data_IF_921221581402
#
_entry.id   IF_921221581402
#
_cell.length_a   1.000
_cell.length_b   1.000
_cell.length_c   1.000
_cell.angle_alpha   90.00
_cell.angle_beta   90.00
_cell.angle_gamma   90.00
#
_symmetry.space_group_name_H-M   'P 1'
#
loop_
_entity.id
_entity.type
_entity.pdbx_description
1 polymer ?
#
# COMPACT_ATOMS: atom_id res chain seq x y z
N UNK A 1 44.45 -31.25 -54.79
CA UNK A 1 43.24 -31.78 -53.89
C UNK A 1 42.95 -30.38 -52.71
N UNK A 2 41.45 -29.67 -52.87
CA UNK A 2 41.04 -28.81 -52.75
C UNK A 2 41.53 -27.94 -51.95
N UNK A 3 41.47 -26.41 -52.22
CA UNK A 3 41.74 -25.23 -51.15
C UNK A 3 41.50 -24.09 -52.58
N UNK A 4 40.46 -23.05 -52.70
CA UNK A 4 39.60 -22.69 -51.43
C UNK A 4 38.17 -22.59 -52.12
N UNK A 5 37.17 -22.84 -51.54
CA UNK A 5 36.01 -22.61 -52.05
C UNK A 5 34.59 -22.32 -50.77
N UNK A 6 34.96 -21.76 -49.89
CA UNK A 6 34.39 -21.54 -48.57
C UNK A 6 34.08 -20.17 -47.73
N UNK A 7 34.83 -19.28 -48.41
CA UNK A 7 34.71 -17.32 -47.99
C UNK A 7 34.35 -16.31 -49.11
N UNK A 8 33.88 -16.98 -49.94
CA UNK A 8 33.39 -16.22 -50.97
C UNK A 8 32.19 -15.35 -50.86
N UNK A 9 31.21 -15.73 -49.77
CA UNK A 9 29.62 -15.04 -49.44
C UNK A 9 29.27 -15.37 -47.96
N UNK A 10 29.87 -14.58 -47.42
CA UNK A 10 29.50 -13.74 -45.91
C UNK A 10 28.93 -12.21 -46.11
N UNK A 11 29.63 -11.63 -46.89
CA UNK A 11 29.21 -9.75 -46.24
C UNK A 11 29.54 -9.64 -47.85
N UNK A 12 28.38 -9.84 -48.77
CA UNK A 12 28.13 -9.67 -50.26
C UNK A 12 28.10 -7.91 -49.86
N UNK A 13 29.28 -6.91 -50.46
CA UNK A 13 29.02 -5.81 -51.05
C UNK A 13 29.10 -5.25 -50.07
N UNK A 14 30.29 -4.78 -49.69
CA UNK A 14 30.45 -2.93 -49.50
C UNK A 14 29.81 -2.09 -50.35
N UNK A 15 28.75 -1.75 -50.18
CA UNK A 15 28.05 -0.55 -51.00
C UNK A 15 27.80 0.33 -49.04
N UNK A 16 28.47 0.39 -48.58
CA UNK A 16 28.35 2.09 -47.46
C UNK A 16 28.49 2.89 -48.13
N UNK A 17 27.41 3.20 -48.44
CA UNK A 17 27.33 4.62 -48.97
C UNK A 17 26.70 5.05 -47.24
N UNK A 18 27.98 6.36 -46.86
CA UNK A 18 27.61 6.33 -45.21
C UNK A 18 26.02 7.10 -44.93
N UNK A 19 25.04 7.26 -46.02
CA UNK A 19 23.70 7.14 -45.27
C UNK A 19 22.96 6.32 -44.98
N UNK A 20 23.27 5.61 -45.58
CA UNK A 20 22.54 3.82 -45.36
C UNK A 20 22.44 3.09 -43.89
N UNK A 21 23.96 3.19 -43.73
CA UNK A 21 24.54 2.64 -42.07
C UNK A 21 23.92 3.58 -41.10
N UNK A 22 24.06 5.15 -41.40
CA UNK A 22 23.37 6.11 -40.51
C UNK A 22 22.13 5.73 -40.21
N UNK A 23 21.36 5.95 -41.51
CA UNK A 23 20.06 5.33 -41.64
C UNK A 23 19.21 4.12 -40.45
N UNK A 24 20.22 3.18 -41.12
CA UNK A 24 20.15 1.90 -40.17
C UNK A 24 20.53 2.02 -39.12
N UNK A 25 21.04 2.71 -38.24
CA UNK A 25 21.48 2.89 -36.96
C UNK A 25 20.48 4.17 -36.17
N UNK A 26 20.22 5.08 -37.01
CA UNK A 26 19.21 5.86 -36.72
C UNK A 26 17.61 5.26 -36.38
N UNK A 27 17.15 4.17 -37.53
CA UNK A 27 16.48 3.36 -37.22
C UNK A 27 16.45 2.87 -36.00
N UNK A 28 17.30 1.85 -35.64
CA UNK A 28 17.31 1.22 -34.57
C UNK A 28 17.48 2.24 -33.21
N UNK A 29 17.85 3.14 -33.22
CA UNK A 29 17.99 4.21 -32.00
C UNK A 29 16.41 4.48 -31.58
N UNK A 30 16.19 4.97 -32.65
CA UNK A 30 13.84 5.18 -33.12
C UNK A 30 13.72 3.87 -32.31
N UNK A 31 13.65 2.67 -32.62
CA UNK A 31 13.12 1.57 -32.46
C UNK A 31 13.23 1.43 -30.78
N UNK A 32 14.59 1.23 -30.16
CA UNK A 32 14.85 1.46 -29.44
C UNK A 32 14.14 2.42 -28.17
N UNK A 33 13.70 3.54 -28.80
CA UNK A 33 13.64 4.61 -28.04
C UNK A 33 11.74 4.40 -27.58
N UNK A 34 11.35 4.03 -28.79
CA UNK A 34 9.86 4.02 -29.17
C UNK A 34 9.35 2.50 -27.74
N UNK A 35 10.50 1.23 -28.23
CA UNK A 35 9.91 0.28 -26.83
C UNK A 35 10.38 0.81 -25.66
N UNK A 36 11.51 1.32 -25.65
CA UNK A 36 11.76 1.97 -23.91
C UNK A 36 10.56 2.86 -23.59
N UNK A 37 10.48 3.98 -24.09
CA UNK A 37 8.65 4.88 -24.16
C UNK A 37 7.42 4.34 -23.83
N UNK A 38 7.31 2.71 -24.66
CA UNK A 38 5.89 2.44 -24.31
C UNK A 38 6.53 0.98 -23.21
N UNK A 39 7.34 0.85 -22.70
CA UNK A 39 7.74 0.24 -21.50
C UNK A 39 7.60 1.10 -20.22
N UNK A 40 8.00 2.42 -20.51
CA UNK A 40 8.36 3.68 -20.00
C UNK A 40 6.64 4.15 -19.57
N UNK A 41 5.96 4.17 -20.17
CA UNK A 41 4.43 4.81 -20.38
C UNK A 41 3.02 3.13 -19.61
N UNK A 42 3.75 2.45 -19.75
CA UNK A 42 3.10 0.91 -19.11
C UNK A 42 3.74 1.26 -17.41
N UNK A 43 4.52 1.17 -17.56
CA UNK A 43 5.46 1.18 -16.23
C UNK A 43 5.03 1.98 -15.54
N UNK A 44 5.22 3.48 -15.85
CA UNK A 44 4.68 4.86 -15.10
C UNK A 44 2.82 4.56 -15.11
N UNK A 45 2.03 4.34 -16.34
CA UNK A 45 0.66 4.07 -15.97
C UNK A 45 0.39 2.99 -14.77
N UNK A 46 0.94 2.70 -14.53
CA UNK A 46 0.57 1.73 -13.15
C UNK A 46 0.90 2.16 -11.74
N UNK A 47 1.95 2.87 -11.75
CA UNK A 47 2.64 3.38 -10.59
C UNK A 47 1.88 4.53 -10.25
N UNK A 48 1.37 5.47 -11.76
CA UNK A 48 0.51 6.32 -11.13
C UNK A 48 -0.66 6.11 -10.69
N UNK A 49 -1.28 5.07 -11.20
CA UNK A 49 -2.20 4.68 -10.88
C UNK A 49 -2.38 3.92 -9.38
N UNK A 50 -1.92 3.25 -9.27
CA UNK A 50 -1.25 2.99 -7.50
C UNK A 50 -0.92 3.93 -6.66
N UNK A 51 -0.58 4.71 -6.99
CA UNK A 51 0.35 6.23 -5.73
C UNK A 51 -0.84 6.63 -5.94
N UNK A 52 -1.77 6.74 -6.82
CA UNK A 52 -3.45 7.71 -6.86
C UNK A 52 -3.90 7.13 -5.83
N UNK A 53 -4.31 5.56 -6.07
CA UNK A 53 -5.04 4.61 -5.16
C UNK A 53 -4.52 4.99 -4.01
N UNK A 54 -3.40 4.97 -3.33
CA UNK A 54 -2.85 5.24 -2.03
C UNK A 54 -3.49 6.50 -1.77
N UNK A 55 -2.69 7.65 -2.16
CA UNK A 55 -3.48 9.08 -1.92
C UNK A 55 -4.34 8.98 -1.49
N UNK A 56 -5.36 8.27 -2.40
CA UNK A 56 -6.92 8.37 -1.98
C UNK A 56 -6.92 7.99 -0.62
N UNK A 57 -6.82 6.77 -0.69
CA UNK A 57 -6.83 5.79 0.62
C UNK A 57 -6.09 6.03 1.88
N UNK A 58 -5.38 6.47 1.70
CA UNK A 58 -4.41 6.77 3.04
C UNK A 58 -5.19 7.68 4.24
N UNK A 59 -5.48 8.92 3.56
CA UNK A 59 -6.15 9.27 4.50
C UNK A 59 -7.36 9.04 5.65
N UNK A 60 -8.01 8.31 4.65
CA UNK A 60 -9.14 6.84 5.34
C UNK A 60 -8.77 6.31 6.30
N UNK A 61 -7.82 5.18 5.67
CA UNK A 61 -7.12 4.52 6.95
C UNK A 61 -6.28 4.93 7.94
N UNK A 62 -5.40 6.04 7.35
CA UNK A 62 -5.11 6.99 8.98
C UNK A 62 -5.56 7.70 10.18
N UNK A 63 -7.08 7.98 9.50
CA UNK A 63 -7.69 8.35 10.92
C UNK A 63 -8.40 7.16 11.34
N UNK A 64 -8.90 6.06 10.57
CA UNK A 64 -9.45 4.81 11.20
C UNK A 64 -8.03 4.14 12.40
N UNK A 65 -7.04 4.07 12.08
CA UNK A 65 -6.19 3.76 12.30
C UNK A 65 -5.82 4.65 13.82
N UNK A 66 -5.69 6.30 13.37
CA UNK A 66 -5.59 7.06 15.12
C UNK A 66 -6.98 6.63 15.83
N UNK A 67 -7.95 6.23 15.56
CA UNK A 67 -9.36 5.98 16.23
C UNK A 67 -9.00 4.69 16.87
N UNK A 68 -8.52 3.83 16.36
CA UNK A 68 -8.08 2.78 17.17
C UNK A 68 -7.21 2.70 17.89
N UNK A 69 -5.98 3.68 17.69
CA UNK A 69 -4.61 3.67 18.52
C UNK A 69 -5.17 4.07 19.91
N UNK A 70 -6.17 5.52 19.80
CA UNK A 70 -6.51 5.75 20.63
C UNK A 70 -7.33 5.06 21.87
N UNK A 71 -7.82 4.01 21.69
CA UNK A 71 -9.36 3.14 22.06
C UNK A 71 -8.10 2.50 22.86
N UNK A 72 -7.12 1.68 21.64
CA UNK A 72 -6.22 0.71 22.46
C UNK A 72 -5.15 1.28 23.45
N UNK A 73 -4.80 2.36 23.67
CA UNK A 73 -3.65 3.18 24.16
C UNK A 73 -4.07 3.83 25.59
N UNK A 74 -5.78 4.01 25.57
CA UNK A 74 -6.41 4.78 26.23
C UNK A 74 -6.67 2.98 27.51
N UNK A 75 -6.95 2.27 26.91
CA UNK A 75 -7.39 0.99 27.65
C UNK A 75 -6.01 -0.05 28.01
N UNK A 76 -5.16 0.55 27.40
CA UNK A 76 -4.12 -0.48 27.90
C UNK A 76 -3.21 0.86 29.05
N UNK A 77 -3.43 2.20 29.27
CA UNK A 77 -2.94 2.84 30.37
C UNK A 77 -4.19 2.59 31.49
N UNK A 78 -5.59 2.00 31.34
CA UNK A 78 -6.09 1.82 32.06
C UNK A 78 -5.80 0.42 32.75
N UNK A 79 -5.98 -0.50 32.18
CA UNK A 79 -4.68 -1.78 32.43
C UNK A 79 -3.70 -1.89 33.21
N UNK A 80 -2.42 -0.65 32.86
CA UNK A 80 -1.52 -1.01 33.81
C UNK A 80 -1.24 -0.77 35.28
N UNK A 81 -2.41 0.86 34.88
CA UNK A 81 -2.28 1.29 36.41
C UNK A 81 -3.91 0.41 37.44
N UNK A 82 -4.49 0.24 36.85
CA UNK A 82 -5.58 -1.02 37.66
C UNK A 82 -5.60 -2.17 37.22
N UNK A 83 -5.00 -2.81 36.22
CA UNK A 83 -4.86 -4.23 35.83
C UNK A 83 -4.68 -5.16 37.27
N UNK A 84 -3.93 -4.88 38.39
CA UNK A 84 -3.60 -5.95 39.84
C UNK A 84 -4.85 -5.85 40.26
N UNK A 85 -5.85 -4.96 40.15
CA UNK A 85 -7.06 -4.41 40.92
C UNK A 85 -8.38 -5.55 40.11
N UNK A 86 -8.66 -5.00 38.79
CA UNK A 86 -9.60 -5.72 37.98
C UNK A 86 -8.96 -6.22 37.00
N UNK A 87 -9.31 -7.68 37.15
CA UNK A 87 -8.75 -8.50 36.18
C UNK A 87 -9.93 -8.71 34.86
N UNK A 88 -11.13 -7.82 34.91
CA UNK A 88 -12.08 -7.62 33.83
C UNK A 88 -11.42 -7.08 32.95
N UNK A 89 -10.55 -5.91 33.59
CA UNK A 89 -10.27 -5.17 32.51
C UNK A 89 -8.98 -5.47 31.71
N UNK A 90 -8.32 -6.53 32.25
CA UNK A 90 -6.96 -7.21 31.53
C UNK A 90 -7.85 -8.51 30.70
N UNK A 91 -9.11 -8.97 30.67
CA UNK A 91 -9.33 -9.54 29.60
C UNK A 91 -9.99 -8.73 28.68
N UNK A 92 -10.95 -7.70 29.10
CA UNK A 92 -10.92 -6.61 27.65
C UNK A 92 -9.83 -5.82 27.46
N UNK A 93 -8.83 -6.00 28.17
CA UNK A 93 -7.66 -5.14 27.30
C UNK A 93 -7.10 -6.64 25.96
N UNK A 94 -7.15 -7.40 26.40
CA UNK A 94 -6.76 -8.96 25.92
C UNK A 94 -7.84 -9.08 24.18
N UNK A 95 -9.09 -8.87 24.43
CA UNK A 95 -9.89 -8.73 23.31
C UNK A 95 -9.81 -7.74 22.89
N UNK A 96 -9.62 -6.12 23.18
CA UNK A 96 -10.02 -5.53 22.27
C UNK A 96 -8.48 -5.62 21.28
N UNK A 97 -7.48 -6.19 21.71
CA UNK A 97 -6.22 -6.14 20.93
C UNK A 97 -6.25 -7.24 20.06
N UNK A 98 -7.69 -8.47 19.72
CA UNK A 98 -7.76 -9.33 19.10
C UNK A 98 -8.26 -8.69 18.06
N UNK A 99 -9.72 -7.68 18.35
CA UNK A 99 -10.51 -7.24 17.72
C UNK A 99 -10.44 -5.86 17.16
N UNK A 100 -9.18 -5.41 17.04
CA UNK A 100 -8.73 -4.28 16.55
C UNK A 100 -7.55 -4.15 16.10
N UNK A 101 -7.16 -5.74 15.74
CA UNK A 101 -6.23 -5.98 14.73
C UNK A 101 -6.10 -5.64 13.60
N UNK A 102 -5.28 -4.19 12.53
CA UNK A 102 -5.18 -3.65 11.40
C UNK A 102 -5.93 -4.54 10.02
N UNK A 103 -5.74 -5.67 10.47
CA UNK A 103 -5.82 -6.80 8.97
C UNK A 103 -7.63 -6.85 9.56
N UNK A 104 -7.95 -6.85 10.46
CA UNK A 104 -9.87 -7.14 10.91
C UNK A 104 -10.62 -5.78 10.78
N UNK A 105 -9.88 -4.51 10.78
CA UNK A 105 -10.60 -3.34 10.97
C UNK A 105 -10.44 -2.87 9.60
N UNK A 106 -9.34 -2.72 8.72
CA UNK A 106 -9.10 -2.50 7.76
C UNK A 106 -9.49 -3.39 6.25
N UNK A 107 -10.75 -4.37 6.94
CA UNK A 107 -10.99 -5.56 5.98
C UNK A 107 -11.83 -4.94 4.65
N UNK A 108 -11.63 -5.17 3.26
CA UNK A 108 -12.39 -4.23 2.11
C UNK A 108 -14.09 -4.62 2.73
N UNK A 109 -14.43 -5.60 3.26
CA UNK A 109 -15.43 -5.39 3.83
C UNK A 109 -16.25 -3.86 3.94
N UNK A 110 -15.79 -3.24 4.93
CA UNK A 110 -16.58 -2.12 5.39
C UNK A 110 -16.06 -0.97 4.74
N UNK A 111 -15.51 -1.16 2.99
CA UNK A 111 -15.28 -0.06 2.68
C UNK A 111 -16.07 -0.05 1.17
N UNK A 112 -16.79 0.88 0.78
CA UNK A 112 -17.38 0.69 -0.48
C UNK A 112 -16.40 0.92 -1.83
N UNK A 113 -17.03 1.07 -3.07
CA UNK A 113 -15.93 1.44 -4.05
C UNK A 113 -15.38 2.64 -4.39
N UNK A 114 -15.53 3.78 -3.17
CA UNK A 114 -14.96 5.05 -3.05
C UNK A 114 -14.02 5.31 -1.97
N UNK A 115 -13.91 4.29 -1.58
CA UNK A 115 -12.79 3.59 -0.34
C UNK A 115 -13.79 4.34 0.91
N UNK A 116 -14.56 5.05 0.93
CA UNK A 116 -15.63 5.49 2.20
C UNK A 116 -15.96 4.47 3.22
N UNK A 117 -15.64 4.99 4.19
CA UNK A 117 -16.31 4.03 5.75
C UNK A 117 -17.57 3.56 5.41
N UNK A 118 -18.15 2.75 5.04
CA UNK A 118 -19.68 2.48 5.16
C UNK A 118 -19.97 2.39 6.49
N UNK A 119 -20.53 3.25 7.38
CA UNK A 119 -21.18 3.41 8.79
C UNK A 119 -19.67 2.87 9.59
N UNK A 120 -20.19 3.30 11.09
CA UNK A 120 -18.97 3.32 11.90
C UNK A 120 -18.96 2.07 12.19
N UNK A 121 -17.82 1.74 12.40
CA UNK A 121 -17.53 0.23 12.72
C UNK A 121 -17.99 -0.31 13.65
N UNK A 122 -18.81 -1.06 14.06
CA UNK A 122 -19.66 -1.64 14.72
C UNK A 122 -18.40 -2.27 16.16
N UNK A 123 -17.42 -2.86 16.13
CA UNK A 123 -16.36 -2.67 17.10
C UNK A 123 -15.79 -1.34 17.36
N UNK A 124 -15.88 -0.63 16.75
CA UNK A 124 -15.33 1.07 17.27
C UNK A 124 -16.24 1.36 18.02
N UNK A 125 -17.62 1.23 17.61
CA UNK A 125 -18.66 2.05 18.71
C UNK A 125 -18.74 0.95 19.94
N UNK A 126 -18.70 -0.14 19.93
CA UNK A 126 -18.70 -1.08 21.17
C UNK A 126 -17.85 -0.93 21.93
N UNK A 127 -16.12 -0.32 21.86
CA UNK A 127 -15.25 -0.15 22.15
C UNK A 127 -15.01 1.20 22.64
N UNK A 128 -15.81 2.17 21.88
CA UNK A 128 -15.88 3.25 22.42
C UNK A 128 -17.07 3.77 23.60
N UNK A 129 -18.44 2.50 24.30
CA UNK A 129 -18.74 2.57 24.81
C UNK A 129 -18.13 1.70 25.99
N UNK A 130 -17.44 0.83 25.78
CA UNK A 130 -16.92 -0.25 27.00
C UNK A 130 -15.74 0.56 27.35
N UNK A 131 -14.82 1.88 26.77
CA UNK A 131 -13.83 2.71 27.20
C UNK A 131 -14.49 3.92 27.97
N UNK A 132 -16.09 4.34 27.26
CA UNK A 132 -16.19 5.22 28.26
C UNK A 132 -16.76 4.75 29.61
N UNK A 133 -17.11 4.05 29.96
CA UNK A 133 -17.53 2.93 30.71
C UNK A 133 -16.33 3.25 31.96
N UNK A 134 -15.50 2.92 31.56
CA UNK A 134 -14.36 2.30 32.85
C UNK A 134 -13.88 4.16 32.69
N UNK A 135 -13.85 5.03 31.54
CA UNK A 135 -13.49 6.49 31.95
C UNK A 135 -14.09 7.37 32.90
N UNK A 136 -15.34 6.60 33.10
CA UNK A 136 -16.53 7.11 34.12
C UNK A 136 -16.44 6.60 35.64
N UNK A 137 -15.84 5.35 35.62
CA UNK A 137 -15.78 4.46 36.88
C UNK A 137 -14.55 4.75 37.14
N UNK A 138 -13.38 5.15 36.44
CA UNK A 138 -11.77 5.66 37.65
C UNK A 138 -12.06 6.93 37.28
N UNK A 139 -12.99 7.93 36.91
CA UNK A 139 -13.09 9.41 36.62
C UNK A 139 -11.92 10.22 36.52
N UNK A 140 -11.24 9.90 35.35
CA UNK A 140 -10.50 10.22 34.26
C UNK A 140 -10.51 11.38 33.82
N UNK A 141 -9.88 12.57 34.29
CA UNK A 141 -10.63 13.79 33.89
C UNK A 141 -9.64 13.67 32.24
N UNK A 142 -10.07 13.15 31.31
CA UNK A 142 -9.44 13.06 29.99
C UNK A 142 -10.02 14.83 29.38
N UNK A 143 -8.74 15.88 29.96
CA UNK A 143 -8.68 16.83 29.15
C UNK A 143 -8.74 16.92 27.51
N UNK A 144 -10.21 16.80 27.34
CA UNK A 144 -10.35 17.52 25.30
C UNK A 144 -10.38 18.76 25.61
#
# INVERSE_FOLDING_TARGET
MSSDNVLEDVWGSDNDSPHETISYDLNKLRDNHNKRGYLDGITHSREANLQSGFDEGFPAGAKLGMEVGKLVGLLQGLANKYGDQDKSLLEDFNTIQEDLRINKVLTKTHFDANLNLQGEHSLIVKWNAIVKTYSEKYSIHTGL
#
